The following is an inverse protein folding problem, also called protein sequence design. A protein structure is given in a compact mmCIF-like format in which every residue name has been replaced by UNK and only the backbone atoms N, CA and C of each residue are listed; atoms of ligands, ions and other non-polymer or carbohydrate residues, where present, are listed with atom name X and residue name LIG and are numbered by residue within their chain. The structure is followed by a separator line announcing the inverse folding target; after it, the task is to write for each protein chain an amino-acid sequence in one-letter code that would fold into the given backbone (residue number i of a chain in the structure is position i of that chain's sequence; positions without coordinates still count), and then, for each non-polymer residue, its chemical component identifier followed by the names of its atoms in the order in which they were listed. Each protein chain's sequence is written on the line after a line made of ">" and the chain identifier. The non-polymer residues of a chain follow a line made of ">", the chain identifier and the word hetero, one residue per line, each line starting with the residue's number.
data_IF_118285996297
#
_entry.id   IF_118285996297
#
_cell.length_a   1.000
_cell.length_b   1.000
_cell.length_c   1.000
_cell.angle_alpha   90.00
_cell.angle_beta   90.00
_cell.angle_gamma   90.00
#
_symmetry.space_group_name_H-M   'P 1'
#
loop_
_entity.id
_entity.type
_entity.pdbx_description
1 polymer ?
#
# COMPACT_ATOMS: atom_id res chain seq x y z
N UNK A 1 0.45 -18.20 1.90
CA UNK A 1 1.09 -16.50 1.88
C UNK A 1 0.77 -16.21 0.66
N UNK A 2 -0.05 -14.93 0.69
CA UNK A 2 0.10 -14.04 -0.64
C UNK A 2 0.24 -12.69 -0.47
N UNK A 3 0.40 -12.30 -1.90
CA UNK A 3 0.87 -10.90 -1.84
C UNK A 3 0.19 -9.86 -2.50
N UNK A 4 0.03 -8.62 -2.14
CA UNK A 4 -1.04 -7.72 -2.69
C UNK A 4 -0.08 -6.17 -3.25
N UNK A 5 -0.12 -6.47 -4.76
CA UNK A 5 0.02 -5.36 -5.33
C UNK A 5 -0.97 -4.04 -5.04
N UNK A 6 -0.70 -2.94 -4.91
CA UNK A 6 -1.46 -1.72 -5.20
C UNK A 6 -0.96 -0.77 -5.67
N UNK A 7 -1.31 -0.20 -7.04
CA UNK A 7 -1.39 0.58 -7.31
C UNK A 7 -2.44 1.86 -7.29
N UNK A 8 -2.13 3.12 -7.11
CA UNK A 8 -2.61 4.39 -6.73
C UNK A 8 -2.57 4.96 -7.64
N UNK A 9 -3.28 5.82 -8.23
CA UNK A 9 -2.98 6.69 -9.59
C UNK A 9 -3.99 8.13 -9.01
N UNK A 10 -2.75 8.96 -8.92
CA UNK A 10 -3.71 10.45 -7.82
C UNK A 10 -3.76 11.19 -9.31
N UNK A 11 -5.14 11.73 -8.58
CA UNK A 11 -5.83 12.92 -9.27
C UNK A 11 -4.91 13.78 -9.82
N UNK A 12 -4.88 14.70 -11.14
CA UNK A 12 -3.66 15.43 -11.26
C UNK A 12 -3.43 16.53 -10.58
N UNK A 13 -2.25 16.59 -10.37
CA UNK A 13 -1.13 17.42 -9.23
C UNK A 13 -1.41 16.89 -8.13
N UNK A 14 -1.59 15.82 -7.86
CA UNK A 14 -2.60 15.43 -6.02
C UNK A 14 -1.58 14.32 -5.47
N UNK A 15 -0.26 14.01 -6.41
CA UNK A 15 0.57 12.60 -6.06
C UNK A 15 1.39 13.72 -4.52
N UNK A 16 1.83 14.45 -4.80
CA UNK A 16 2.44 15.11 -3.51
C UNK A 16 1.38 14.95 -2.24
N UNK A 17 0.41 15.49 -2.01
CA UNK A 17 -0.50 15.20 -1.36
C UNK A 17 -1.03 13.85 -0.73
N UNK A 18 -1.15 13.25 -1.86
CA UNK A 18 -1.11 11.50 -1.61
C UNK A 18 0.11 10.85 -0.49
N UNK A 19 1.52 11.05 -0.94
CA UNK A 19 2.76 11.37 -0.42
C UNK A 19 2.61 11.15 1.10
N UNK A 20 2.21 12.73 1.31
CA UNK A 20 1.91 13.36 2.74
C UNK A 20 0.90 12.47 3.50
N UNK A 21 -0.19 12.36 2.91
CA UNK A 21 -1.18 11.16 3.57
C UNK A 21 -0.73 10.10 4.22
N UNK A 22 -0.03 9.29 3.02
CA UNK A 22 0.69 7.87 3.51
C UNK A 22 1.81 8.28 4.19
N UNK A 23 2.63 9.04 4.22
CA UNK A 23 4.16 9.57 5.26
C UNK A 23 3.61 9.64 6.20
N UNK A 24 2.70 10.91 6.52
CA UNK A 24 2.27 11.22 7.93
C UNK A 24 1.23 10.04 8.64
N UNK A 25 0.58 9.43 7.97
CA UNK A 25 -0.96 8.86 8.81
C UNK A 25 -0.90 7.17 7.66
N UNK A 26 -1.21 7.54 6.65
CA UNK A 26 -1.33 5.91 6.19
C UNK A 26 -0.16 4.67 7.00
N UNK A 27 0.61 4.97 7.10
CA UNK A 27 1.62 3.97 7.37
C UNK A 27 1.82 3.41 8.40
N UNK A 28 1.49 4.58 9.34
CA UNK A 28 1.56 4.58 10.76
C UNK A 28 0.15 3.36 10.99
N UNK A 29 -0.89 4.08 10.52
CA UNK A 29 -2.35 3.23 10.86
C UNK A 29 -2.13 1.95 10.60
N UNK A 30 -1.23 1.39 9.50
CA UNK A 30 -1.28 0.29 8.70
C UNK A 30 -0.53 -0.85 9.44
N UNK A 31 0.96 0.06 10.08
CA UNK A 31 1.40 -0.61 11.16
C UNK A 31 0.98 -0.87 12.56
N UNK A 32 0.33 0.22 13.13
CA UNK A 32 -0.43 -0.13 14.02
C UNK A 32 -1.86 -1.28 13.95
N UNK A 33 -2.14 -1.76 13.04
CA UNK A 33 -2.61 -2.87 12.64
C UNK A 33 -2.16 -4.06 12.80
N UNK A 34 -0.51 -3.98 12.59
CA UNK A 34 0.64 -5.32 12.37
C UNK A 34 0.80 -5.61 10.99
N UNK A 35 0.37 -4.67 9.80
CA UNK A 35 -0.07 -5.07 8.97
C UNK A 35 1.78 -5.44 8.38
N UNK A 36 1.81 -5.93 7.98
CA UNK A 36 3.22 -6.31 7.00
C UNK A 36 3.36 -6.18 5.82
N UNK A 37 4.14 -4.78 5.31
CA UNK A 37 3.95 -3.96 3.88
C UNK A 37 5.58 -4.46 3.42
N UNK A 38 5.44 -4.34 2.17
CA UNK A 38 7.21 -4.88 1.81
C UNK A 38 7.24 -3.90 1.40
N UNK A 39 6.57 -2.88 1.20
CA UNK A 39 7.61 -1.42 0.55
C UNK A 39 6.51 -0.45 -0.60
N UNK A 40 7.43 0.29 -0.80
CA UNK A 40 6.57 1.69 -1.41
C UNK A 40 7.17 1.97 -2.91
N UNK A 41 6.84 2.35 -3.83
CA UNK A 41 7.32 2.88 -4.56
C UNK A 41 6.69 4.10 -5.49
N UNK A 42 7.83 4.57 -6.30
CA UNK A 42 7.15 4.90 -7.19
C UNK A 42 7.61 5.30 -8.81
N UNK A 43 7.51 5.63 -9.72
CA UNK A 43 8.61 4.62 -10.79
C UNK A 43 9.31 6.03 -11.22
N UNK A 44 10.27 5.78 -11.46
CA UNK A 44 11.83 6.72 -11.67
C UNK A 44 11.71 6.11 -12.79
N UNK A 45 11.39 5.76 -13.78
CA UNK A 45 11.34 5.87 -15.32
C UNK A 45 10.55 4.64 -15.91
N UNK A 46 10.04 4.65 -16.89
CA UNK A 46 8.88 4.21 -17.47
C UNK A 46 7.51 3.82 -17.40
N UNK A 47 7.12 4.02 -16.25
CA UNK A 47 5.79 4.00 -16.01
C UNK A 47 5.55 5.55 -15.68
N UNK A 48 3.83 5.58 -15.52
CA UNK A 48 3.52 7.04 -15.15
C UNK A 48 3.60 7.28 -13.89
N UNK A 49 3.53 8.77 -13.95
CA UNK A 49 4.38 9.74 -13.10
C UNK A 49 3.54 10.64 -11.85
N UNK A 50 2.29 9.62 -11.86
CA UNK A 50 1.42 10.05 -10.85
C UNK A 50 0.89 8.84 -10.42
N UNK A 51 1.69 7.93 -10.10
CA UNK A 51 1.27 6.62 -9.43
C UNK A 51 1.89 6.17 -7.78
N UNK A 52 1.46 5.55 -7.20
CA UNK A 52 1.82 5.24 -6.44
C UNK A 52 1.88 3.77 -5.76
N UNK A 53 2.69 2.36 -5.66
CA UNK A 53 3.07 1.33 -5.94
C UNK A 53 3.22 0.86 -4.83
N UNK A 54 2.07 0.15 -3.62
CA UNK A 54 2.90 -0.63 -2.63
C UNK A 54 2.17 -2.05 -2.74
N UNK A 55 3.27 -2.70 -1.88
CA UNK A 55 2.88 -4.36 -1.71
C UNK A 55 2.73 -4.61 -0.42
N UNK A 56 1.78 -5.61 0.09
CA UNK A 56 1.60 -6.09 1.55
C UNK A 56 1.69 -7.65 1.05
N UNK A 57 1.76 -7.99 2.33
CA UNK A 57 2.19 -9.60 2.83
C UNK A 57 0.95 -9.90 3.81
N UNK A 58 0.18 -11.22 3.13
CA UNK A 58 -1.30 -11.36 3.78
C UNK A 58 -1.14 -13.20 4.09
N UNK A 59 -1.43 -13.47 5.35
CA UNK A 59 -1.61 -14.99 5.36
C UNK A 59 -2.01 -15.70 4.47
N UNK A 60 -3.42 -15.32 4.00
CA UNK A 60 -4.45 -15.06 3.04
C UNK A 60 -5.66 -14.69 2.72
N UNK A 61 -6.39 -14.89 1.72
CA UNK A 61 -7.23 -13.81 1.26
C UNK A 61 -8.23 -13.63 2.08
N UNK A 62 -8.82 -14.42 3.13
CA UNK A 62 -10.17 -14.36 4.06
C UNK A 62 -9.20 -13.09 5.37
N UNK A 63 -7.98 -13.56 5.38
CA UNK A 63 -7.55 -12.21 6.61
C UNK A 63 -7.23 -11.08 5.63
N UNK A 64 -6.73 -10.77 4.11
CA UNK A 64 -6.67 -9.90 3.57
C UNK A 64 -8.08 -9.10 3.21
N UNK A 65 -8.58 -9.46 3.06
CA UNK A 65 -10.18 -9.21 2.97
C UNK A 65 -10.90 -8.54 4.31
N UNK A 66 -10.29 -9.49 5.35
CA UNK A 66 -11.03 -9.06 6.78
C UNK A 66 -10.59 -7.66 6.91
N UNK A 67 -9.46 -7.51 6.74
CA UNK A 67 -8.66 -6.28 7.31
C UNK A 67 -9.03 -5.34 6.45
N UNK A 68 -8.89 -5.34 5.15
CA UNK A 68 -9.19 -4.23 4.41
C UNK A 68 -10.41 -3.39 4.94
N UNK A 69 -11.75 -4.68 5.30
CA UNK A 69 -12.84 -4.21 5.67
C UNK A 69 -13.10 -3.52 7.30
N UNK A 70 -12.45 -3.87 7.81
CA UNK A 70 -11.39 -3.46 9.42
C UNK A 70 -11.18 -1.70 9.06
N UNK A 71 -10.54 -1.88 8.14
CA UNK A 71 -9.64 -0.57 8.02
C UNK A 71 -10.49 0.77 7.63
N UNK A 72 -11.48 -0.04 6.85
CA UNK A 72 -12.16 0.99 5.88
C UNK A 72 -13.16 1.52 6.69
N UNK A 73 -13.63 0.72 7.39
CA UNK A 73 -14.39 1.10 8.67
C UNK A 73 -13.85 2.05 10.08
N UNK A 74 -12.61 1.81 10.01
CA UNK A 74 -11.70 2.69 11.16
C UNK A 74 -12.23 3.97 11.11
N UNK A 75 -12.55 4.67 12.28
CA UNK A 75 -12.81 5.71 12.24
C UNK A 75 -11.45 6.65 12.51
N UNK A 76 -10.02 6.45 12.39
CA UNK A 76 -9.05 7.70 12.60
C UNK A 76 -8.77 7.36 11.29
N UNK A 77 -8.79 6.41 10.40
CA UNK A 77 -8.58 6.35 9.29
C UNK A 77 -9.57 7.08 8.22
N UNK A 78 -11.21 6.84 8.77
CA UNK A 78 -12.32 7.90 8.23
C UNK A 78 -11.66 9.56 8.22
N UNK A 79 -11.19 9.56 9.27
CA UNK A 79 -10.75 11.41 9.69
C UNK A 79 -9.66 11.61 8.96
N UNK A 80 -8.55 10.78 9.04
CA UNK A 80 -7.34 11.08 8.34
C UNK A 80 -7.57 11.26 6.65
N UNK A 81 -8.47 10.72 6.06
CA UNK A 81 -9.10 10.58 4.74
C UNK A 81 -9.93 12.03 4.76
N UNK A 82 -10.85 11.71 5.17
CA UNK A 82 -11.39 13.00 5.19
C UNK A 82 -10.91 14.58 4.94
N UNK A 83 -9.90 14.51 6.57
CA UNK A 83 -9.01 15.42 6.51
C UNK A 83 -8.13 16.28 5.03
N UNK A 84 -7.65 14.92 4.50
CA UNK A 84 -6.53 15.09 3.84
C UNK A 84 -7.66 15.27 2.21
N UNK A 85 -8.97 15.21 1.94
CA UNK A 85 -9.83 15.12 1.09
C UNK A 85 -10.44 16.95 0.91
N UNK A 86 -10.12 17.48 1.94
CA UNK A 86 -10.78 18.75 2.24
C UNK A 86 -10.82 19.20 0.63
N UNK A 87 -9.84 19.49 0.05
CA UNK A 87 -9.66 20.50 -1.42
C UNK A 87 -9.64 19.25 -2.04
N UNK A 88 -10.36 18.36 -2.31
CA UNK A 88 -11.16 16.95 -3.17
C UNK A 88 -10.28 16.15 -3.01
N UNK A 89 -10.56 15.04 -3.89
CA UNK A 89 -10.38 13.82 -3.74
C UNK A 89 -8.64 13.81 -3.66
N UNK A 90 -7.70 12.56 -3.96
CA UNK A 90 -6.22 12.68 -4.02
C UNK A 90 -6.14 11.75 -4.92
N UNK A 91 -7.17 10.41 -4.93
CA UNK A 91 -7.01 9.30 -6.06
C UNK A 91 -7.97 8.99 -7.11
N UNK A 92 -8.07 8.81 -8.08
CA UNK A 92 -8.51 8.59 -9.03
C UNK A 92 -8.69 7.26 -9.05
N UNK A 93 -7.74 6.02 -9.20
CA UNK A 93 -8.37 5.20 -9.00
C UNK A 93 -7.05 4.24 -8.79
N UNK A 94 -7.83 3.06 -7.67
CA UNK A 94 -7.16 2.05 -7.03
C UNK A 94 -7.32 0.72 -7.92
N UNK A 95 -5.80 0.22 -8.28
CA UNK A 95 -6.12 -1.14 -8.69
C UNK A 95 -4.92 -2.17 -8.16
N UNK A 96 -6.00 -2.99 -7.35
CA UNK A 96 -5.34 -4.17 -6.36
C UNK A 96 -4.84 -5.79 -7.34
N UNK A 97 -3.76 -5.91 -7.64
CA UNK A 97 -3.86 -7.49 -7.95
C UNK A 97 -3.08 -8.34 -7.05
N UNK A 98 -3.45 -9.63 -6.77
CA UNK A 98 -3.27 -11.14 -5.79
C UNK A 98 -2.32 -11.53 -6.49
N UNK A 99 -0.92 -11.52 -6.09
CA UNK A 99 0.28 -12.24 -6.32
C UNK A 99 0.33 -14.04 -5.30
N UNK A 100 0.30 -14.65 -6.32
CA UNK A 100 0.64 -16.26 -5.39
C UNK A 100 2.61 -16.13 -5.33
N UNK A 101 3.11 -16.36 -4.43
CA UNK A 101 5.07 -16.78 -5.02
C UNK A 101 4.95 -17.92 -5.61
N UNK A 102 6.14 -18.12 -6.53
CA UNK A 102 6.35 -19.33 -7.15
C UNK A 102 6.95 -20.27 -5.72
N UNK A 103 7.56 -21.36 -6.43
CA UNK A 103 7.95 -22.15 -4.56
C UNK A 103 9.57 -21.91 -5.16
N UNK A 104 10.15 -21.25 -6.31
CA UNK A 104 11.77 -20.44 -6.51
C UNK A 104 11.87 -19.11 -5.78
N UNK A 105 10.53 -18.54 -5.10
CA UNK A 105 10.61 -17.02 -4.96
C UNK A 105 11.50 -16.83 -3.56
N UNK A 106 12.41 -15.93 -3.55
CA UNK A 106 12.83 -16.00 -2.36
C UNK A 106 11.25 -14.99 -1.08
N UNK A 107 11.59 -14.67 -0.40
CA UNK A 107 10.73 -14.28 0.47
C UNK A 107 11.20 -12.77 0.72
N UNK A 108 9.67 -11.59 0.11
CA UNK A 108 9.97 -10.09 -0.55
C UNK A 108 10.39 -9.83 1.06
N UNK A 109 11.18 -8.94 1.03
CA UNK A 109 11.49 -8.07 2.35
C UNK A 109 12.86 -8.38 3.05
N UNK A 110 13.13 -9.86 2.90
CA UNK A 110 14.04 -10.07 3.35
C UNK A 110 15.28 -9.97 2.56
N UNK A 111 16.83 -9.76 3.43
CA UNK A 111 17.68 -9.34 2.13
C UNK A 111 18.43 -11.42 2.41
N UNK A 112 18.65 -11.46 1.17
CA UNK A 112 19.22 -12.64 0.20
C UNK A 112 21.06 -12.61 1.32
N UNK A 113 21.50 -11.21 1.00
CA UNK A 113 23.21 -10.95 2.10
C UNK A 113 22.49 -11.82 3.77
N UNK A 114 21.61 -12.16 4.52
CA UNK A 114 21.41 -12.75 5.31
C UNK A 114 22.02 -14.26 5.19
N UNK A 115 21.40 -14.74 4.71
CA UNK A 115 21.18 -15.84 4.16
C UNK A 115 22.66 -16.95 3.55
N UNK A 116 23.46 -16.14 3.16
CA UNK A 116 24.66 -16.64 2.01
C UNK A 116 25.49 -15.98 2.57
N UNK A 117 25.78 -15.44 3.65
CA UNK A 117 27.20 -15.16 3.84
C UNK A 117 28.07 -15.96 4.68
#
# INVERSE_FOLDING_TARGET
>A
MIYELRTYTAMPGRLPDLHRRFREHTTKLFAKRGWQCVGYWTYKHGGPSDQLLYMMAWDDQATRDAEWAAFGADPQWQQVRAASEADGPLVAHIRSDILAPTDYSPAPGRSSARRHR
#
